data_IF_567714413455
#
_entry.id   IF_567714413455
#
_cell.length_a   1.000
_cell.length_b   1.000
_cell.length_c   1.000
_cell.angle_alpha   90.00
_cell.angle_beta   90.00
_cell.angle_gamma   90.00
#
_symmetry.space_group_name_H-M   'P 1'
#
loop_
_entity.id
_entity.type
_entity.pdbx_description
1 polymer ?
2 non-polymer ?
3 non-polymer ?
4 water ?
#
# COMPACT_ATOMS: atom_id res chain seq x y z
N UNK A 1 11.35 23.26 -3.90
CA UNK A 1 10.88 24.52 -3.21
C UNK A 1 10.40 24.18 -1.84
N UNK A 2 9.94 22.94 -1.71
CA UNK A 2 9.51 22.43 -0.45
C UNK A 2 9.50 20.92 -0.48
N UNK A 3 9.07 20.35 0.65
CA UNK A 3 9.17 18.92 0.89
C UNK A 3 8.24 18.15 -0.01
N UNK A 4 8.72 17.03 -0.50
CA UNK A 4 7.85 16.18 -1.30
C UNK A 4 7.67 14.87 -0.59
N UNK A 5 6.39 14.41 -0.37
CA UNK A 5 6.21 13.08 0.23
C UNK A 5 6.91 12.10 -0.62
N UNK A 6 7.87 11.34 -0.09
CA UNK A 6 8.33 10.17 -0.93
C UNK A 6 7.66 8.90 -0.46
N UNK A 7 7.95 8.51 0.76
CA UNK A 7 7.33 7.26 1.21
C UNK A 7 6.01 7.69 1.87
N UNK A 8 4.87 7.12 1.41
CA UNK A 8 3.54 7.35 1.99
C UNK A 8 3.19 6.17 2.85
N UNK A 9 2.86 6.46 4.13
CA UNK A 9 2.42 5.40 5.05
C UNK A 9 0.91 5.41 5.16
N UNK A 10 0.35 4.21 5.25
CA UNK A 10 -1.09 4.07 5.33
C UNK A 10 -1.47 2.81 6.03
N UNK A 11 -2.77 2.77 6.39
CA UNK A 11 -3.39 1.53 6.86
C UNK A 11 -4.61 1.23 6.02
N UNK A 12 -5.07 -0.03 6.09
CA UNK A 12 -6.28 -0.37 5.31
C UNK A 12 -6.64 -1.84 5.50
N UNK A 13 -7.50 -2.26 4.59
CA UNK A 13 -7.95 -3.67 4.62
C UNK A 13 -7.65 -4.25 3.21
N UNK A 14 -7.05 -5.42 3.19
CA UNK A 14 -6.71 -6.12 1.95
C UNK A 14 -8.04 -6.65 1.32
N UNK A 15 -8.32 -6.33 0.05
CA UNK A 15 -9.49 -6.86 -0.58
C UNK A 15 -9.20 -7.87 -1.67
N UNK A 16 -7.98 -7.86 -2.25
CA UNK A 16 -7.60 -8.83 -3.21
C UNK A 16 -6.07 -8.98 -3.25
N UNK A 17 -5.61 -10.17 -3.57
CA UNK A 17 -4.18 -10.44 -3.75
C UNK A 17 -4.03 -11.24 -4.99
N UNK A 18 -3.29 -10.72 -5.97
CA UNK A 18 -3.09 -11.44 -7.22
C UNK A 18 -1.59 -11.59 -7.41
N UNK A 19 -1.07 -12.74 -7.09
CA UNK A 19 0.37 -13.04 -7.25
C UNK A 19 0.82 -13.43 -8.66
N UNK A 20 -0.05 -13.37 -9.63
CA UNK A 20 0.36 -13.45 -11.03
C UNK A 20 0.74 -12.06 -11.52
N UNK A 21 -0.11 -11.08 -11.26
CA UNK A 21 0.11 -9.72 -11.72
C UNK A 21 0.87 -8.90 -10.70
N UNK A 22 1.07 -9.49 -9.49
CA UNK A 22 1.84 -8.85 -8.39
C UNK A 22 1.11 -7.56 -7.93
N UNK A 23 -0.23 -7.70 -7.68
CA UNK A 23 -1.07 -6.58 -7.33
C UNK A 23 -1.86 -6.93 -6.04
N UNK A 24 -1.80 -6.05 -5.09
CA UNK A 24 -2.62 -6.16 -3.87
C UNK A 24 -3.60 -5.00 -3.95
N UNK A 25 -4.93 -5.32 -3.96
CA UNK A 25 -5.96 -4.31 -3.94
C UNK A 25 -6.33 -4.04 -2.45
N UNK A 26 -6.17 -2.80 -2.03
CA UNK A 26 -6.34 -2.40 -0.63
C UNK A 26 -7.32 -1.29 -0.55
N UNK A 27 -8.30 -1.41 0.42
CA UNK A 27 -9.15 -0.27 0.70
C UNK A 27 -8.54 0.45 1.91
N UNK A 28 -7.84 1.58 1.61
CA UNK A 28 -7.07 2.28 2.62
C UNK A 28 -7.93 3.30 3.43
N UNK A 29 -7.55 3.40 4.68
CA UNK A 29 -8.10 4.43 5.60
C UNK A 29 -7.65 5.78 5.11
N UNK A 30 -8.29 6.86 5.58
CA UNK A 30 -7.81 8.20 5.15
C UNK A 30 -6.30 8.33 5.40
N UNK A 31 -5.69 9.07 4.49
CA UNK A 31 -4.21 9.30 4.63
C UNK A 31 -3.94 10.81 4.83
N UNK A 32 -3.62 11.20 6.03
CA UNK A 32 -3.43 12.61 6.37
C UNK A 32 -2.39 13.28 5.53
N UNK A 33 -1.24 12.64 5.32
CA UNK A 33 -0.10 13.34 4.72
C UNK A 33 -0.42 13.82 3.34
N UNK A 34 -1.31 13.18 2.62
CA UNK A 34 -1.67 13.53 1.29
C UNK A 34 -3.12 14.00 1.17
N UNK A 35 -3.78 14.22 2.31
CA UNK A 35 -5.21 14.64 2.33
C UNK A 35 -6.05 13.72 1.44
N UNK A 36 -5.92 12.41 1.65
CA UNK A 36 -6.76 11.40 0.91
C UNK A 36 -7.84 10.90 1.81
N UNK A 37 -9.04 10.70 1.24
CA UNK A 37 -10.12 10.02 1.96
C UNK A 37 -9.87 8.51 1.86
N UNK A 38 -10.82 7.73 2.39
CA UNK A 38 -10.80 6.31 2.19
C UNK A 38 -10.84 6.02 0.67
N UNK A 39 -10.04 5.07 0.17
CA UNK A 39 -10.05 4.75 -1.25
C UNK A 39 -9.66 3.28 -1.47
N UNK A 40 -10.22 2.62 -2.50
CA UNK A 40 -9.70 1.31 -2.92
C UNK A 40 -8.71 1.58 -4.03
N UNK A 41 -7.48 1.07 -3.86
CA UNK A 41 -6.39 1.30 -4.81
C UNK A 41 -5.64 -0.01 -5.02
N UNK A 42 -4.94 -0.09 -6.18
CA UNK A 42 -4.07 -1.21 -6.49
C UNK A 42 -2.63 -0.88 -6.14
N UNK A 43 -1.98 -1.73 -5.41
CA UNK A 43 -0.57 -1.56 -4.97
C UNK A 43 0.23 -2.70 -5.53
N UNK A 44 1.47 -2.34 -5.96
CA UNK A 44 2.32 -3.26 -6.70
C UNK A 44 3.39 -3.87 -5.83
N UNK A 45 3.52 -5.20 -5.88
CA UNK A 45 4.58 -5.92 -5.21
C UNK A 45 5.75 -5.96 -6.20
N UNK A 46 6.89 -5.44 -5.75
CA UNK A 46 8.14 -5.53 -6.54
C UNK A 46 9.09 -6.47 -5.80
N UNK A 47 10.23 -6.81 -6.43
CA UNK A 47 11.23 -7.63 -5.73
C UNK A 47 11.80 -6.92 -4.49
N UNK A 48 11.69 -5.57 -4.41
CA UNK A 48 12.18 -4.86 -3.24
C UNK A 48 11.15 -4.71 -2.15
N UNK A 49 9.87 -5.09 -2.36
CA UNK A 49 8.88 -5.01 -1.32
C UNK A 49 9.25 -6.00 -0.20
N UNK A 50 9.20 -5.55 1.05
CA UNK A 50 9.27 -6.45 2.20
C UNK A 50 7.88 -6.91 2.58
N UNK A 51 7.56 -8.08 2.04
CA UNK A 51 6.30 -8.70 2.27
C UNK A 51 6.22 -9.39 3.63
N UNK A 52 5.08 -9.30 4.37
CA UNK A 52 4.74 -10.21 5.45
C UNK A 52 3.48 -11.08 4.97
N UNK A 53 3.15 -12.08 5.76
CA UNK A 53 1.96 -12.91 5.45
C UNK A 53 0.67 -12.10 5.72
N UNK A 54 -0.07 -12.06 4.61
CA UNK A 54 -1.38 -11.35 4.58
C UNK A 54 -2.42 -12.18 3.80
N UNK A 55 -3.67 -11.84 4.06
CA UNK A 55 -4.83 -12.48 3.37
C UNK A 55 -5.97 -11.46 3.27
N UNK A 56 -6.89 -11.71 2.35
CA UNK A 56 -8.01 -10.81 2.19
C UNK A 56 -8.77 -10.66 3.52
N UNK A 57 -9.22 -9.44 3.76
CA UNK A 57 -9.84 -9.04 5.03
C UNK A 57 -8.91 -8.64 6.14
N UNK A 58 -7.57 -8.83 5.98
CA UNK A 58 -6.66 -8.42 7.03
C UNK A 58 -6.55 -6.90 7.07
N UNK A 59 -6.68 -6.27 8.20
CA UNK A 59 -6.23 -4.90 8.36
C UNK A 59 -4.67 -4.97 8.23
N UNK A 60 -4.06 -4.00 7.56
CA UNK A 60 -2.63 -3.87 7.27
C UNK A 60 -2.13 -2.47 7.49
N UNK A 61 -0.81 -2.43 7.76
CA UNK A 61 -0.02 -1.17 7.74
C UNK A 61 1.00 -1.35 6.59
N UNK A 62 1.12 -0.30 5.75
CA UNK A 62 1.95 -0.46 4.60
C UNK A 62 2.48 0.90 4.25
N UNK A 63 3.57 0.80 3.46
CA UNK A 63 4.28 2.04 3.02
C UNK A 63 4.50 1.85 1.52
N UNK A 64 4.33 2.95 0.75
CA UNK A 64 4.51 2.82 -0.71
C UNK A 64 5.06 4.14 -1.24
N UNK A 65 5.57 3.99 -2.49
CA UNK A 65 6.09 5.13 -3.23
C UNK A 65 5.33 5.23 -4.56
N UNK A 66 5.00 6.46 -4.92
CA UNK A 66 4.30 6.75 -6.18
C UNK A 66 5.30 6.76 -7.34
N UNK A 67 5.05 6.02 -8.41
CA UNK A 67 5.91 6.05 -9.64
C UNK A 67 4.93 6.16 -10.82
N UNK A 68 4.61 7.38 -11.19
CA UNK A 68 3.59 7.57 -12.23
C UNK A 68 2.25 7.00 -11.72
N UNK A 69 1.69 6.13 -12.53
CA UNK A 69 0.41 5.48 -12.21
C UNK A 69 0.56 4.31 -11.17
N UNK A 70 1.76 3.90 -10.90
CA UNK A 70 1.98 2.79 -9.95
C UNK A 70 2.18 3.31 -8.54
N UNK A 71 1.67 2.48 -7.55
CA UNK A 71 2.00 2.69 -6.14
C UNK A 71 2.80 1.45 -5.72
N UNK A 72 4.12 1.63 -5.63
CA UNK A 72 5.02 0.51 -5.38
C UNK A 72 5.18 0.28 -3.88
N UNK A 73 4.88 -0.97 -3.44
CA UNK A 73 4.99 -1.23 -1.98
C UNK A 73 6.38 -1.31 -1.52
N UNK A 74 6.71 -0.56 -0.46
CA UNK A 74 7.93 -0.74 0.29
C UNK A 74 7.80 -1.96 1.23
N UNK A 75 6.64 -2.05 1.90
CA UNK A 75 6.46 -3.10 2.93
C UNK A 75 4.97 -3.16 3.22
N UNK A 76 4.55 -4.29 3.81
CA UNK A 76 3.16 -4.46 4.23
C UNK A 76 3.22 -5.53 5.26
N UNK A 77 2.39 -5.33 6.32
CA UNK A 77 2.15 -6.39 7.24
C UNK A 77 0.90 -6.14 7.95
N UNK A 78 0.43 -7.20 8.65
CA UNK A 78 -0.87 -7.10 9.39
C UNK A 78 -0.68 -6.10 10.55
N UNK A 79 -1.72 -5.30 10.77
CA UNK A 79 -1.72 -4.33 11.87
C UNK A 79 -2.98 -4.46 12.70
N UNK A 80 -3.01 -3.84 13.85
CA UNK A 80 -4.14 -3.82 14.77
C UNK A 80 -5.15 -2.81 14.23
X LIG B 1 -5.75 6.65 -2.26
X LIG C 1 -2.19 -0.04 -10.83
X LIG C 1 -1.20 -0.64 -10.47
X LIG C 1 -2.99 -0.56 -11.69
X LIG C 1 -2.46 1.27 -10.24
#
# INVERSE_FOLDING_TARGET
MEAQPQVISATGVVKGIDLESKKITIHHDPIAAVNAPEMTMRFTITPQTKMSEIKTGDKVAFNFVQQGNLSLLQDIKVSQ
CU CU
ACT C O OXT CH3
#
